data_IF_486470879650
#
_entry.id   IF_486470879650
#
_cell.length_a   1.000
_cell.length_b   1.000
_cell.length_c   1.000
_cell.angle_alpha   90.00
_cell.angle_beta   90.00
_cell.angle_gamma   90.00
#
_symmetry.space_group_name_H-M   'P 1'
#
loop_
_entity.id
_entity.type
_entity.pdbx_description
1 polymer ?
#
# COMPACT_ATOMS: atom_id res chain seq x y z
N UNK A 1 -16.95 14.85 20.90
CA UNK A 1 -16.44 13.43 20.39
C UNK A 1 -15.45 13.21 21.61
N UNK A 2 -15.75 12.03 22.13
CA UNK A 2 -14.29 11.87 23.29
C UNK A 2 -12.81 12.48 22.18
N UNK A 3 -11.81 11.84 23.08
CA UNK A 3 -10.73 12.62 23.18
C UNK A 3 -9.75 11.76 22.68
N UNK A 4 -10.12 10.18 22.83
CA UNK A 4 -9.36 9.31 22.38
C UNK A 4 -9.64 9.04 21.10
N UNK A 5 -11.13 9.13 20.67
CA UNK A 5 -11.62 8.88 19.21
C UNK A 5 -11.26 9.90 18.31
N UNK A 6 -10.67 11.26 18.45
CA UNK A 6 -10.63 12.19 17.83
C UNK A 6 -9.02 11.98 17.75
N UNK A 7 -8.32 11.48 18.84
CA UNK A 7 -7.02 11.22 19.00
C UNK A 7 -6.27 10.18 17.70
N UNK A 8 -7.36 8.72 17.74
CA UNK A 8 -6.94 7.68 17.28
C UNK A 8 -7.70 7.68 15.84
N UNK A 9 -8.47 8.96 15.49
CA UNK A 9 -8.61 9.49 14.22
C UNK A 9 -7.41 10.09 13.41
N UNK A 10 -7.22 11.09 14.45
CA UNK A 10 -5.56 12.05 13.47
C UNK A 10 -4.98 11.66 13.41
N UNK A 11 -4.61 10.22 14.39
CA UNK A 11 -3.19 9.25 14.49
C UNK A 11 -3.24 8.17 12.74
N UNK A 12 -4.39 7.68 12.54
CA UNK A 12 -4.26 7.15 11.69
C UNK A 12 -4.63 7.64 10.48
N UNK A 13 -5.11 8.37 10.43
CA UNK A 13 -5.59 9.53 9.34
C UNK A 13 -4.04 10.22 8.87
N UNK A 14 -3.19 10.37 9.55
CA UNK A 14 -1.66 10.89 9.54
C UNK A 14 -0.88 9.95 9.47
N UNK A 15 -0.94 8.64 9.65
CA UNK A 15 0.31 7.61 8.94
C UNK A 15 0.79 7.57 7.31
N UNK A 16 -0.59 7.93 6.51
CA UNK A 16 -0.57 8.48 4.97
C UNK A 16 0.48 9.40 4.61
N UNK A 17 -0.11 10.23 4.98
CA UNK A 17 0.64 11.78 4.60
C UNK A 17 1.98 11.82 5.76
N UNK A 18 2.13 11.41 5.93
CA UNK A 18 3.30 10.84 6.52
C UNK A 18 4.68 10.63 6.49
N UNK A 19 3.76 8.77 5.59
CA UNK A 19 4.51 8.23 4.97
C UNK A 19 5.17 8.61 3.93
N UNK A 20 4.15 9.24 3.04
CA UNK A 20 4.74 9.73 1.72
C UNK A 20 5.67 11.20 1.91
N UNK A 21 4.99 11.79 2.70
CA UNK A 21 6.21 13.04 2.62
C UNK A 21 7.90 12.40 3.05
N UNK A 22 7.53 11.44 4.06
CA UNK A 22 9.17 10.93 4.30
C UNK A 22 9.50 10.03 3.28
N UNK A 23 8.69 9.49 2.79
CA UNK A 23 8.98 8.78 1.04
C UNK A 23 9.57 9.53 0.29
N UNK A 24 9.34 11.01 -0.12
CA UNK A 24 9.86 12.10 -1.04
C UNK A 24 11.05 11.64 -1.36
N UNK A 25 12.21 11.31 -0.59
CA UNK A 25 13.67 11.46 -1.10
C UNK A 25 13.63 9.85 -2.43
N UNK A 26 12.76 8.71 -2.06
CA UNK A 26 12.69 7.78 -2.43
C UNK A 26 12.44 7.95 -3.89
N UNK A 27 11.30 8.92 -4.24
CA UNK A 27 11.18 9.28 -5.71
C UNK A 27 12.48 9.87 -6.70
N UNK A 28 12.89 10.48 -5.97
CA UNK A 28 13.62 11.30 -6.52
C UNK A 28 14.88 10.40 -6.91
N UNK A 29 15.27 9.48 -5.54
CA UNK A 29 16.47 7.99 -6.43
C UNK A 29 15.59 7.24 -7.15
N UNK A 30 14.34 6.67 -7.43
CA UNK A 30 13.92 5.67 -8.31
C UNK A 30 14.46 6.40 -9.88
N UNK A 31 14.34 7.67 -9.71
CA UNK A 31 14.34 8.13 -10.91
C UNK A 31 15.58 8.65 -11.82
N UNK A 32 16.50 8.74 -10.68
CA UNK A 32 17.77 8.82 -11.03
C UNK A 32 18.66 7.59 -10.91
N UNK A 33 18.26 6.69 -10.44
CA UNK A 33 18.61 5.52 -10.48
C UNK A 33 18.86 4.50 -11.91
N UNK A 34 17.24 5.26 -12.18
CA UNK A 34 16.96 5.08 -14.15
C UNK A 34 17.72 5.79 -14.52
N UNK A 35 17.84 6.75 -14.97
CA UNK A 35 18.55 8.01 -15.68
C UNK A 35 20.00 7.31 -15.49
N UNK A 36 20.35 7.16 -14.83
CA UNK A 36 21.99 7.18 -14.54
C UNK A 36 22.22 5.59 -15.10
N UNK A 37 21.53 4.91 -14.92
CA UNK A 37 21.90 3.44 -15.75
C UNK A 37 21.08 3.76 -17.35
N UNK A 38 20.88 4.50 -17.21
CA UNK A 38 20.58 4.60 -19.16
C UNK A 38 21.65 5.57 -19.20
N UNK A 39 22.35 6.18 -18.76
CA UNK A 39 23.58 6.87 -19.46
C UNK A 39 24.79 6.18 -18.72
N UNK A 40 24.67 4.73 -18.82
CA UNK A 40 25.54 4.02 -18.33
C UNK A 40 26.56 3.54 -17.37
N UNK A 41 25.76 4.75 -15.96
CA UNK A 41 26.86 5.14 -14.88
C UNK A 41 26.06 4.47 -13.69
N UNK A 42 26.78 2.93 -13.49
CA UNK A 42 26.32 2.01 -12.88
C UNK A 42 27.09 2.54 -11.53
N UNK A 43 27.90 3.09 -11.36
CA UNK A 43 28.36 3.69 -10.23
C UNK A 43 27.30 4.55 -9.40
N UNK A 44 26.96 5.72 -10.20
CA UNK A 44 25.76 6.36 -9.91
C UNK A 44 24.19 5.82 -8.95
N UNK A 45 24.01 5.18 -10.67
CA UNK A 45 22.69 4.27 -10.25
C UNK A 45 22.61 2.93 -9.17
N UNK A 46 24.17 2.52 -8.35
CA UNK A 46 24.15 1.95 -7.45
C UNK A 46 23.76 2.40 -6.07
N UNK A 47 24.46 3.73 -6.11
CA UNK A 47 24.40 4.46 -5.38
C UNK A 47 23.06 5.46 -4.80
N UNK A 48 22.33 5.11 -5.43
CA UNK A 48 21.15 5.79 -5.67
C UNK A 48 20.07 4.45 -5.47
N UNK A 49 20.15 3.21 -5.63
CA UNK A 49 19.35 2.46 -5.51
C UNK A 49 20.01 1.75 -3.74
N UNK A 50 20.95 2.36 -3.25
CA UNK A 50 21.77 2.15 -1.80
C UNK A 50 19.91 3.06 -0.99
N UNK A 51 20.60 4.13 -1.00
CA UNK A 51 19.91 5.60 -0.83
C UNK A 51 18.48 5.34 -0.92
N UNK A 52 17.91 4.73 -1.50
CA UNK A 52 16.28 3.86 -1.37
C UNK A 52 16.47 2.88 -0.46
N UNK A 53 17.35 1.88 -0.40
CA UNK A 53 17.26 0.83 0.83
C UNK A 53 17.70 1.78 2.64
N UNK A 54 17.97 2.72 2.09
CA UNK A 54 18.11 3.16 3.25
C UNK A 54 17.19 4.04 3.92
N UNK A 55 16.28 4.54 2.81
CA UNK A 55 14.93 5.73 3.01
C UNK A 55 13.55 4.95 3.23
N UNK A 56 13.27 3.67 2.61
CA UNK A 56 12.50 2.33 2.64
C UNK A 56 12.22 2.33 4.42
N UNK A 57 13.13 1.69 5.05
CA UNK A 57 13.18 1.35 6.32
C UNK A 57 12.73 2.31 7.19
N UNK A 58 12.97 3.94 7.17
CA UNK A 58 11.92 5.01 8.42
C UNK A 58 11.20 5.06 7.77
N UNK A 59 10.91 5.00 6.87
CA UNK A 59 9.22 5.48 5.67
C UNK A 59 8.06 4.44 5.92
N UNK A 60 8.91 3.61 6.27
CA UNK A 60 7.34 1.83 6.44
C UNK A 60 8.13 1.69 7.51
N UNK A 61 8.54 2.39 9.24
CA UNK A 61 8.54 2.04 10.21
C UNK A 61 7.34 3.24 11.00
N UNK A 62 6.99 4.13 9.76
CA UNK A 62 6.33 4.78 10.22
C UNK A 62 4.09 4.24 10.99
N UNK A 63 4.21 3.15 9.78
CA UNK A 63 2.74 2.56 10.46
C UNK A 63 3.17 1.75 11.33
N UNK A 64 4.14 1.56 11.70
CA UNK A 64 4.24 0.51 12.81
C UNK A 64 4.10 1.20 14.11
N UNK A 65 4.99 2.57 14.20
CA UNK A 65 5.06 3.56 14.94
C UNK A 65 4.03 3.88 15.45
N UNK A 66 2.69 3.96 14.54
CA UNK A 66 1.42 4.79 14.68
C UNK A 66 0.25 3.52 14.95
N UNK A 67 0.79 2.39 14.52
CA UNK A 67 -0.69 1.51 14.16
C UNK A 67 -0.25 0.49 16.12
N UNK A 68 -0.22 1.48 17.17
CA UNK A 68 0.14 0.87 18.52
C UNK A 68 -1.37 1.14 19.05
N UNK A 69 -2.07 0.44 20.09
CA UNK A 69 -2.80 0.66 20.39
C UNK A 69 -3.47 2.24 21.72
N UNK A 70 -1.88 2.25 22.06
CA UNK A 70 -1.46 3.52 22.84
C UNK A 70 -2.20 4.89 21.91
N UNK A 71 -1.80 4.78 20.60
CA UNK A 71 -2.31 6.28 19.43
C UNK A 71 -3.41 5.69 19.13
N UNK A 72 -3.82 4.54 18.88
CA UNK A 72 -4.86 4.21 17.57
C UNK A 72 -5.49 2.93 18.54
N UNK A 73 -6.88 3.21 19.58
CA UNK A 73 -7.19 1.99 20.12
C UNK A 73 -8.22 1.18 19.67
N UNK A 74 -7.91 0.20 19.19
CA UNK A 74 -8.07 -1.09 18.91
C UNK A 74 -9.81 -0.87 19.10
N UNK A 75 -9.86 -0.85 20.68
CA UNK A 75 -11.61 -0.50 21.23
C UNK A 75 -12.53 0.21 19.84
N UNK A 76 -11.74 1.75 19.64
CA UNK A 76 -12.59 2.81 19.00
C UNK A 76 -12.28 2.74 17.26
N UNK A 77 -10.92 1.92 16.90
CA UNK A 77 -10.61 2.00 15.40
C UNK A 77 -11.85 1.27 14.17
N UNK A 78 -12.09 0.32 14.50
CA UNK A 78 -13.38 -0.18 13.99
C UNK A 78 -14.89 0.54 13.60
N UNK A 79 -15.09 1.06 14.78
CA UNK A 79 -16.31 1.60 15.11
C UNK A 79 -16.71 2.90 14.93
N UNK A 80 -15.48 4.02 14.95
CA UNK A 80 -15.29 5.30 15.01
C UNK A 80 -14.22 5.63 13.98
N UNK A 81 -13.45 5.24 13.57
CA UNK A 81 -11.94 5.68 12.83
C UNK A 81 -11.97 5.14 11.66
N UNK A 82 -11.51 3.35 11.38
CA UNK A 82 -11.94 2.88 9.92
C UNK A 82 -13.53 4.09 9.59
N UNK A 83 -13.21 5.21 9.03
CA UNK A 83 -14.72 5.85 9.00
C UNK A 83 -16.30 5.56 8.50
N UNK A 84 -16.75 6.45 7.77
CA UNK A 84 -17.67 5.95 7.00
C UNK A 84 -17.86 6.57 5.98
N UNK A 85 -16.62 6.48 5.00
CA UNK A 85 -16.43 6.66 4.02
C UNK A 85 -16.13 6.15 2.75
N UNK A 86 -17.60 6.26 1.89
CA UNK A 86 -17.68 5.81 0.51
C UNK A 86 -17.87 4.03 0.65
N UNK A 87 -18.53 3.23 1.58
CA UNK A 87 -18.70 2.03 1.80
C UNK A 87 -20.17 1.97 1.18
N UNK A 88 -20.25 0.86 0.48
CA UNK A 88 -21.66 0.53 0.06
C UNK A 88 -22.16 1.90 -0.95
N UNK A 89 -21.22 3.16 -0.57
CA UNK A 89 -22.42 4.44 -1.23
C UNK A 89 -21.76 4.10 -3.20
N UNK A 90 -22.63 4.33 -3.32
CA UNK A 90 -22.68 4.14 -5.46
C UNK A 90 -23.38 5.54 -5.51
N UNK A 91 -23.79 5.08 -7.17
CA UNK A 91 -24.29 6.20 -7.75
C UNK A 91 -25.37 5.38 -8.83
N UNK A 92 -26.20 5.92 -9.98
CA UNK A 92 -26.63 5.16 -10.94
C UNK A 92 -25.75 5.72 -12.14
N UNK A 93 -24.97 5.08 -12.72
CA UNK A 93 -24.57 5.35 -14.14
C UNK A 93 -25.05 4.36 -15.54
N UNK A 94 -25.60 5.13 -15.85
CA UNK A 94 -26.41 4.61 -16.92
C UNK A 94 -27.37 3.35 -16.56
N UNK A 95 -28.39 3.49 -16.31
CA UNK A 95 -28.86 2.50 -15.32
C UNK A 95 -28.20 1.55 -14.34
N UNK A 96 -27.30 1.75 -13.85
CA UNK A 96 -26.47 0.97 -13.19
C UNK A 96 -25.76 1.63 -11.84
N UNK A 97 -26.10 0.63 -10.98
CA UNK A 97 -25.65 0.85 -9.61
C UNK A 97 -24.00 0.32 -9.59
N UNK A 98 -23.38 1.42 -9.68
CA UNK A 98 -21.92 1.19 -9.52
C UNK A 98 -21.68 1.98 -7.52
N UNK A 99 -21.49 0.75 -7.15
CA UNK A 99 -20.56 1.11 -5.51
C UNK A 99 -19.00 1.20 -5.66
N UNK A 100 -18.89 2.25 -4.89
CA UNK A 100 -17.63 2.18 -4.88
C UNK A 100 -16.57 1.88 -3.35
N UNK A 101 -15.68 1.20 -3.38
CA UNK A 101 -14.58 0.93 -2.69
C UNK A 101 -14.31 2.10 -1.39
N UNK A 102 -14.22 1.65 -0.30
CA UNK A 102 -13.78 3.04 0.42
C UNK A 102 -11.72 2.91 1.10
N UNK A 103 -11.50 4.21 1.62
CA UNK A 103 -10.00 4.29 1.58
C UNK A 103 -9.41 2.58 2.16
N UNK A 104 -8.12 2.36 1.77
CA UNK A 104 -7.48 1.09 2.03
C UNK A 104 -5.92 1.78 1.81
N UNK A 105 -5.11 1.57 2.38
CA UNK A 105 -3.17 1.98 2.35
C UNK A 105 -2.96 0.92 0.93
N UNK A 106 -3.77 0.31 0.43
CA UNK A 106 -3.70 -0.09 -0.97
C UNK A 106 -3.92 1.36 -2.12
N UNK A 107 -4.27 2.61 -1.12
CA UNK A 107 -4.27 3.88 -2.31
C UNK A 107 -2.94 4.41 -2.44
N UNK A 108 -1.94 3.97 -1.37
CA UNK A 108 -0.81 4.80 -1.61
C UNK A 108 0.14 5.28 -2.62
N UNK A 109 0.75 6.45 -3.05
CA UNK A 109 1.43 6.10 -4.29
C UNK A 109 2.71 5.62 -3.83
N UNK A 110 3.14 5.92 -2.67
CA UNK A 110 4.44 5.25 -2.47
C UNK A 110 4.21 3.92 -2.92
N UNK A 111 3.64 3.06 -2.19
CA UNK A 111 4.18 1.53 -2.84
C UNK A 111 3.80 1.29 -3.84
N UNK A 112 2.47 2.06 -4.91
CA UNK A 112 2.57 1.83 -6.10
C UNK A 112 3.87 2.07 -6.91
N UNK A 113 4.52 3.11 -6.79
CA UNK A 113 5.88 3.38 -7.55
C UNK A 113 6.90 2.82 -6.99
N UNK A 114 7.15 2.26 -5.64
CA UNK A 114 8.19 1.05 -5.48
C UNK A 114 7.70 -0.25 -6.11
N UNK A 115 6.59 -0.87 -5.90
CA UNK A 115 6.19 -1.96 -6.63
C UNK A 115 6.28 -2.07 -8.54
N UNK A 116 6.14 -1.09 -8.83
CA UNK A 116 6.20 -0.70 -10.29
C UNK A 116 7.44 -0.91 -10.47
N UNK A 117 8.92 -0.20 -9.55
CA UNK A 117 10.12 0.20 -10.24
C UNK A 117 10.80 -1.43 -10.13
N UNK A 118 10.27 -1.86 -8.85
CA UNK A 118 10.92 -3.17 -8.68
C UNK A 118 10.49 -4.21 -9.57
N UNK A 119 9.52 -4.09 -10.61
CA UNK A 119 9.08 -4.84 -11.32
C UNK A 119 8.09 -5.61 -11.29
N UNK A 120 7.15 -5.15 -10.37
CA UNK A 120 5.74 -5.82 -9.93
C UNK A 120 4.78 -5.26 -10.15
N UNK A 121 3.69 -6.29 -10.69
CA UNK A 121 2.24 -5.92 -11.38
C UNK A 121 1.68 -5.15 -10.06
N UNK A 122 0.71 -4.17 -10.88
CA UNK A 122 -0.32 -3.24 -10.32
C UNK A 122 -1.15 -3.75 -9.03
N UNK A 123 -1.55 -3.26 -7.72
CA UNK A 123 -2.31 -4.15 -6.69
C UNK A 123 -3.72 -3.57 -6.71
N UNK A 124 -3.90 -2.61 -7.56
CA UNK A 124 -5.51 -2.54 -7.79
C UNK A 124 -5.58 -2.59 -9.26
N UNK A 125 -7.09 -3.27 -9.34
CA UNK A 125 -7.59 -3.45 -11.12
C UNK A 125 -7.33 -2.42 -11.42
N UNK A 126 -7.47 -2.14 -13.00
CA UNK A 126 -7.46 -1.23 -13.66
C UNK A 126 -8.48 -0.33 -13.20
N UNK A 127 -9.76 -0.56 -13.34
CA UNK A 127 -10.92 -0.01 -12.49
C UNK A 127 -10.73 1.00 -11.07
N UNK A 128 -10.68 0.24 -10.12
CA UNK A 128 -9.96 1.03 -8.90
C UNK A 128 -8.85 1.88 -8.93
N UNK A 129 -8.35 1.39 -10.00
CA UNK A 129 -7.25 2.84 -10.08
C UNK A 129 -7.47 3.97 -10.63
N UNK A 130 -8.13 3.97 -11.63
CA UNK A 130 -9.05 4.71 -12.42
C UNK A 130 -9.60 5.46 -11.45
N UNK A 131 -10.96 5.14 -10.73
CA UNK A 131 -11.63 5.65 -9.58
C UNK A 131 -10.73 6.23 -8.32
N UNK A 132 -9.86 5.66 -7.71
CA UNK A 132 -9.30 6.19 -6.77
C UNK A 132 -8.49 6.85 -6.72
N UNK A 133 -7.08 6.90 -7.42
CA UNK A 133 -6.14 7.39 -7.66
C UNK A 133 -6.32 8.45 -8.64
N UNK A 134 -5.51 9.76 -8.16
CA UNK A 134 -5.81 10.92 -8.82
C UNK A 134 -4.75 10.54 -10.78
N UNK A 135 -5.18 11.57 -11.36
CA UNK A 135 -4.33 11.00 -12.41
C UNK A 135 -2.95 11.20 -12.39
N UNK A 136 -2.08 12.39 -12.02
CA UNK A 136 -0.83 12.13 -11.74
C UNK A 136 -0.16 11.63 -11.51
N UNK A 137 -0.64 10.77 -10.27
CA UNK A 137 -0.28 9.98 -9.42
C UNK A 137 0.21 8.39 -10.30
N UNK A 138 -1.17 8.54 -11.22
CA UNK A 138 -0.90 7.02 -12.29
C UNK A 138 0.13 7.01 -12.95
N UNK A 139 -0.31 8.50 -13.60
CA UNK A 139 1.01 8.58 -14.59
C UNK A 139 2.62 8.30 -14.21
N UNK A 140 2.84 8.55 -13.04
CA UNK A 140 3.98 8.38 -12.22
C UNK A 140 3.93 7.45 -11.97
N UNK A 141 3.43 6.70 -11.40
CA UNK A 141 3.40 5.20 -11.37
C UNK A 141 3.19 3.73 -12.56
N UNK A 142 2.66 4.36 -13.58
CA UNK A 142 3.04 4.23 -15.28
C UNK A 142 4.36 4.15 -15.94
N UNK A 143 5.17 5.52 -15.28
CA UNK A 143 6.16 6.25 -16.15
C UNK A 143 7.81 4.76 -16.09
N UNK A 144 7.31 4.36 -14.10
CA UNK A 144 7.82 3.42 -13.96
C UNK A 144 7.79 2.04 -14.33
N UNK A 145 6.05 1.58 -14.40
CA UNK A 145 6.41 0.62 -14.51
C UNK A 145 6.13 0.11 -16.68
N UNK A 146 6.77 0.91 -17.41
CA UNK A 146 7.10 1.16 -18.67
C UNK A 146 8.97 1.06 -18.73
N UNK A 147 9.15 1.75 -17.68
CA UNK A 147 10.52 1.62 -18.01
C UNK A 147 11.17 -0.08 -17.72
N UNK A 148 10.71 -0.37 -16.32
CA UNK A 148 10.51 -1.95 -15.74
C UNK A 148 12.27 -1.99 -15.46
N UNK A 149 12.47 -0.87 -14.20
CA UNK A 149 14.24 -0.84 -13.98
C UNK A 149 15.16 -2.34 -13.47
N UNK A 150 14.30 -3.26 -12.91
CA UNK A 150 14.56 -4.41 -12.71
C UNK A 150 14.68 -5.52 -14.23
N UNK A 151 13.75 -5.53 -15.13
CA UNK A 151 13.94 -5.69 -16.31
C UNK A 151 14.98 -5.73 -17.12
N UNK A 152 14.85 -4.07 -16.84
CA UNK A 152 16.44 -3.79 -17.88
C UNK A 152 17.76 -4.50 -16.88
N UNK A 153 17.61 -4.60 -15.99
CA UNK A 153 19.06 -4.63 -15.23
C UNK A 153 19.42 -5.90 -15.56
N UNK A 154 18.27 -7.20 -15.84
CA UNK A 154 18.40 -8.65 -16.07
C UNK A 154 19.30 -8.85 -17.18
N UNK A 155 18.25 -7.96 -18.16
CA UNK A 155 18.33 -8.19 -19.54
C UNK A 155 20.01 -7.72 -20.10
N UNK A 156 20.63 -7.15 -19.31
CA UNK A 156 22.01 -7.14 -19.17
C UNK A 156 23.38 -7.33 -18.62
N UNK A 157 22.31 -8.40 -17.56
CA UNK A 157 22.91 -9.46 -16.61
C UNK A 157 23.94 -8.91 -15.19
N UNK A 158 23.13 -7.58 -14.82
CA UNK A 158 23.54 -6.33 -14.02
C UNK A 158 23.62 -7.06 -12.49
N UNK A 159 24.23 -8.25 -12.03
CA UNK A 159 24.09 -8.91 -10.51
C UNK A 159 23.92 -7.65 -9.42
N UNK A 160 24.69 -6.57 -9.70
CA UNK A 160 25.07 -5.82 -8.04
C UNK A 160 23.37 -4.78 -8.66
N UNK A 161 23.28 -4.48 -9.49
CA UNK A 161 22.14 -3.78 -9.39
C UNK A 161 20.62 -4.41 -8.97
N UNK A 162 20.67 -5.47 -9.48
CA UNK A 162 19.56 -6.61 -9.37
C UNK A 162 19.75 -7.05 -7.64
N UNK A 163 20.81 -6.96 -7.12
CA UNK A 163 20.97 -7.12 -5.49
C UNK A 163 20.34 -6.43 -4.78
N UNK A 164 20.74 -4.98 -5.32
CA UNK A 164 20.18 -4.01 -4.53
C UNK A 164 18.77 -4.16 -4.59
N UNK A 165 17.72 -4.10 -5.56
CA UNK A 165 16.33 -4.22 -6.27
C UNK A 165 15.96 -5.68 -5.26
N UNK A 166 16.91 -6.39 -5.20
CA UNK A 166 16.13 -7.64 -4.00
C UNK A 166 16.27 -6.97 -2.69
N UNK A 167 16.93 -6.18 -2.43
CA UNK A 167 16.96 -5.60 -0.86
C UNK A 167 15.90 -5.19 -0.59
N UNK A 168 15.44 -4.03 -1.77
CA UNK A 168 14.32 -3.06 -1.33
C UNK A 168 12.99 -4.39 -1.61
N UNK A 169 13.09 -5.16 -2.48
CA UNK A 169 12.01 -6.09 -2.73
C UNK A 169 12.06 -7.20 -0.87
N UNK A 170 13.04 -7.46 -0.42
CA UNK A 170 12.92 -7.82 1.37
C UNK A 170 12.28 -7.11 2.17
N UNK A 171 12.66 -5.84 1.86
CA UNK A 171 12.24 -4.86 2.71
C UNK A 171 10.63 -4.56 2.55
N UNK A 172 9.95 -4.71 1.81
CA UNK A 172 8.88 -4.10 1.34
C UNK A 172 8.07 -5.96 1.40
N UNK A 173 8.66 -7.27 1.59
CA UNK A 173 8.17 -8.48 2.23
C UNK A 173 8.34 -8.08 3.55
N UNK A 174 8.78 -7.83 4.39
CA UNK A 174 9.24 -8.23 6.03
C UNK A 174 7.81 -6.87 5.64
N UNK A 175 7.58 -5.52 5.47
CA UNK A 175 6.86 -5.16 5.87
C UNK A 175 4.90 -5.51 5.54
N UNK A 176 5.38 -6.53 4.71
CA UNK A 176 3.73 -6.74 4.40
C UNK A 176 3.56 -7.66 5.19
N UNK A 177 4.73 -8.65 5.47
CA UNK A 177 4.54 -9.91 6.59
C UNK A 177 3.94 -9.22 7.86
N UNK A 178 4.89 -7.95 8.76
CA UNK A 178 4.48 -7.11 9.37
C UNK A 178 3.12 -6.84 9.42
N UNK A 179 2.71 -6.30 8.25
CA UNK A 179 1.26 -5.20 8.29
C UNK A 179 0.18 -6.21 8.46
N UNK A 180 -0.01 -7.55 7.62
CA UNK A 180 -0.81 -8.54 8.16
C UNK A 180 -0.71 -8.84 9.34
N UNK A 181 0.15 -8.77 10.03
CA UNK A 181 0.17 -9.39 11.86
C UNK A 181 -0.44 -8.38 12.57
N UNK A 182 -0.03 -7.26 12.30
CA UNK A 182 -0.51 -6.02 13.14
C UNK A 182 -2.10 -5.28 12.67
N UNK A 183 -1.97 -5.54 11.19
CA UNK A 183 -3.65 -5.32 11.21
C UNK A 183 -4.38 -6.14 11.77
N UNK A 184 -4.46 -7.67 11.78
CA UNK A 184 -5.31 -8.39 12.03
C UNK A 184 -5.85 -8.41 13.31
N UNK A 185 -5.45 -7.72 14.71
CA UNK A 185 -6.02 -7.66 15.57
C UNK A 185 -7.23 -6.13 16.03
N UNK A 186 -6.35 -5.19 14.82
CA UNK A 186 -7.63 -4.12 14.56
C UNK A 186 -9.01 -4.33 13.85
N UNK A 187 -9.02 -5.29 12.83
CA UNK A 187 -10.06 -5.61 12.19
C UNK A 187 -10.82 -6.88 12.82
N UNK A 188 -10.29 -7.63 13.66
CA UNK A 188 -11.24 -8.85 14.59
C UNK A 188 -12.29 -8.01 15.89
N UNK A 189 -11.71 -7.08 16.13
CA UNK A 189 -12.53 -6.09 17.27
C UNK A 189 -14.00 -6.04 16.39
N UNK A 190 -14.78 -6.81 17.68
CA UNK A 190 -16.60 -6.74 16.73
C UNK A 190 -17.09 -5.20 16.51
N UNK A 191 -17.67 -5.70 15.59
CA UNK A 191 -18.74 -3.95 15.39
C UNK A 191 -19.65 -4.11 14.57
N UNK A 192 -20.80 -5.16 15.43
CA UNK A 192 -22.27 -5.74 15.22
C UNK A 192 -22.98 -4.30 14.59
N UNK A 193 -22.50 -2.91 15.08
CA UNK A 193 -23.39 -1.36 14.28
C UNK A 193 -23.08 -1.53 12.72
N UNK A 194 -21.95 -2.58 12.07
CA UNK A 194 -21.39 -2.66 10.97
C UNK A 194 -21.64 -3.67 9.98
N UNK A 195 -21.96 -3.81 8.59
CA UNK A 195 -21.40 -4.59 8.04
C UNK A 195 -20.00 -5.52 8.44
N UNK A 196 -20.21 -7.04 8.05
CA UNK A 196 -18.85 -7.50 7.92
C UNK A 196 -18.05 -6.59 6.79
N UNK A 197 -16.71 -6.20 7.23
CA UNK A 197 -15.58 -5.65 6.61
C UNK A 197 -13.99 -5.69 6.56
N UNK A 198 -13.38 -5.78 5.82
CA UNK A 198 -11.99 -4.71 5.47
C UNK A 198 -11.39 -3.87 5.22
N UNK A 199 -10.06 -3.73 5.36
CA UNK A 199 -9.14 -2.01 4.89
C UNK A 199 -9.27 -2.16 2.99
N UNK A 200 -10.71 -2.04 2.48
CA UNK A 200 -11.03 -1.58 0.61
C UNK A 200 -11.91 -1.92 0.67
N UNK A 201 -12.63 -3.26 1.11
CA UNK A 201 -13.66 -4.25 0.09
C UNK A 201 -14.86 -4.33 1.33
N UNK A 202 -16.15 -3.36 0.81
CA UNK A 202 -17.31 -3.81 1.55
C UNK A 202 -17.88 -5.57 1.13
N UNK A 203 -17.68 -5.63 2.16
CA UNK A 203 -18.34 -7.46 1.75
C UNK A 203 -19.34 -7.32 2.18
N UNK A 204 -20.66 -6.45 1.60
CA UNK A 204 -21.82 -6.93 1.44
C UNK A 204 -22.03 -8.28 1.66
N UNK A 205 -22.99 -9.37 1.92
CA UNK A 205 -23.23 -10.56 2.50
C UNK A 205 -23.29 -11.19 0.69
N UNK A 206 -22.39 -11.55 0.57
CA UNK A 206 -21.90 -12.51 -0.81
C UNK A 206 -22.03 -14.11 -0.29
N UNK A 207 -22.18 -14.74 -1.01
CA UNK A 207 -22.76 -16.59 -0.45
C UNK A 207 -21.28 -16.76 -0.12
N UNK A 208 -20.13 -15.97 -0.63
CA UNK A 208 -18.96 -16.28 -0.09
C UNK A 208 -18.13 -15.99 1.19
N UNK A 209 -18.47 -15.05 1.65
CA UNK A 209 -18.36 -14.14 2.97
C UNK A 209 -19.37 -13.93 3.97
N UNK A 210 -19.54 -14.71 4.56
CA UNK A 210 -20.81 -15.22 5.39
C UNK A 210 -20.10 -14.57 6.63
N UNK A 211 -19.17 -14.20 7.65
CA UNK A 211 -18.24 -14.15 8.64
C UNK A 211 -17.13 -13.24 8.85
N UNK A 212 -17.05 -12.57 9.65
CA UNK A 212 -15.58 -11.79 9.73
C UNK A 212 -14.28 -12.56 9.43
N UNK A 213 -14.67 -13.62 10.16
CA UNK A 213 -13.26 -14.99 9.63
C UNK A 213 -13.17 -15.17 8.18
N UNK A 214 -14.30 -15.01 7.45
CA UNK A 214 -14.12 -15.32 5.65
C UNK A 214 -13.64 -14.03 5.23
N UNK A 215 -14.06 -13.01 5.27
CA UNK A 215 -13.81 -11.29 5.17
C UNK A 215 -12.33 -11.88 5.47
N UNK A 216 -11.76 -11.66 6.63
CA UNK A 216 -10.11 -11.70 7.53
C UNK A 216 -9.11 -13.12 6.46
N UNK A 217 -10.16 -13.92 5.63
CA UNK A 217 -9.14 -15.14 5.55
C UNK A 217 -8.99 -14.36 3.73
N UNK A 218 -10.36 -13.70 3.24
CA UNK A 218 -9.71 -12.88 1.78
C UNK A 218 -8.86 -11.69 1.63
N UNK A 219 -8.69 -11.14 3.14
CA UNK A 219 -7.88 -10.00 3.08
C UNK A 219 -6.02 -10.76 3.14
N UNK A 220 -6.36 -11.87 4.10
CA UNK A 220 -4.74 -12.69 4.35
C UNK A 220 -4.71 -12.76 2.93
N UNK A 221 -5.43 -14.12 2.21
CA UNK A 221 -5.27 -14.56 0.63
C UNK A 221 -4.34 -13.18 -0.01
N UNK A 222 -5.66 -11.76 -0.05
CA UNK A 222 -4.72 -10.91 -0.85
C UNK A 222 -3.37 -10.25 -0.20
N UNK A 223 -2.91 -10.56 0.62
CA UNK A 223 -1.32 -10.22 1.62
C UNK A 223 -0.46 -10.83 1.10
N UNK A 224 -0.89 -12.51 1.23
CA UNK A 224 0.05 -13.53 0.70
C UNK A 224 0.39 -13.28 -0.57
N UNK A 225 -0.86 -13.48 -1.56
CA UNK A 225 -0.31 -13.06 -3.20
C UNK A 225 0.36 -12.20 -2.93
N UNK A 226 0.71 -11.13 -2.33
CA UNK A 226 1.65 -9.76 -2.44
C UNK A 226 3.05 -10.14 -1.65
N UNK A 227 2.76 -10.74 -1.10
CA UNK A 227 4.19 -11.52 0.25
C UNK A 227 5.20 -12.15 -1.40
N UNK A 228 4.15 -13.07 -1.87
CA UNK A 228 4.51 -14.72 -2.99
C UNK A 228 5.26 -13.86 -3.71
N UNK A 229 4.91 -12.39 -3.97
CA UNK A 229 5.19 -11.64 -5.71
C UNK A 229 6.23 -10.49 -4.86
N UNK A 230 6.77 -10.66 -3.88
CA UNK A 230 8.27 -10.23 -3.65
C UNK A 230 9.11 -11.05 -2.95
N UNK A 231 9.01 -12.26 -3.90
CA UNK A 231 9.79 -13.71 -3.79
C UNK A 231 11.31 -13.66 -4.51
#
# INVERSE_FOLDING_TARGET
MPEVIRSAEYHFGHIFPAMEKEGVPIYYHMVTAILSFEREDRRQSLKHLRSINEHIKPTLKIFFDSLVDSRISKKYWMRYVQGIQGWAAGNIVEGKYIEYDGLSGNQLLLLHCIDSFIGLEPYLPTENTLRYIPHLQRELSKSFSQHNFRRMAEKVNDTAIIAELDTIAKQLRLFRAAHRSRATPYLSVPAPERLIMTAGKSVLESDTVQNIKAAIDILDAMLLKRFQQTR
#
